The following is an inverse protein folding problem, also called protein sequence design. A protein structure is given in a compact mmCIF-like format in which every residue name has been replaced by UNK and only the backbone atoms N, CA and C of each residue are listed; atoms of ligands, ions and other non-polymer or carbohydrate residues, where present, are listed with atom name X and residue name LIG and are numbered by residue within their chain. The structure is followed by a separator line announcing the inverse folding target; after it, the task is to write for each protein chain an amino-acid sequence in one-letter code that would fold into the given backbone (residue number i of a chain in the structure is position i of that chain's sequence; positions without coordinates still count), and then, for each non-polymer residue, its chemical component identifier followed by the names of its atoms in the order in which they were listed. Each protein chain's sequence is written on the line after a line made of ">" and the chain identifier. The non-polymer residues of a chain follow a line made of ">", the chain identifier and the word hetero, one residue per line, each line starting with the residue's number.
data_IF_809330500580
#
_entry.id   IF_809330500580
#
_cell.length_a   1.000
_cell.length_b   1.000
_cell.length_c   1.000
_cell.angle_alpha   90.00
_cell.angle_beta   90.00
_cell.angle_gamma   90.00
#
_symmetry.space_group_name_H-M   'P 1'
#
loop_
_entity.id
_entity.type
_entity.pdbx_description
1 polymer ?
#
# COMPACT_ATOMS: atom_id res chain seq x y z
N UNK A 1 2.20 -24.24 -1.56
CA UNK A 1 3.12 -23.43 -3.12
C UNK A 1 3.89 -22.44 -2.22
N UNK A 2 5.04 -22.57 -1.95
CA UNK A 2 5.70 -21.66 -0.71
C UNK A 2 6.26 -20.52 -1.74
N UNK A 3 5.68 -19.34 -1.06
CA UNK A 3 6.48 -18.43 -0.89
C UNK A 3 7.25 -17.96 -1.09
N UNK A 4 8.33 -17.96 -2.15
CA UNK A 4 9.49 -17.90 -2.40
C UNK A 4 10.15 -17.00 -0.93
N UNK A 5 10.84 -17.40 0.20
CA UNK A 5 11.71 -17.07 1.46
C UNK A 5 12.69 -15.41 1.15
N UNK A 6 11.64 -14.85 1.12
CA UNK A 6 11.87 -13.05 0.83
C UNK A 6 12.36 -12.77 2.29
N UNK A 7 13.34 -11.66 2.82
CA UNK A 7 13.55 -11.03 4.18
C UNK A 7 12.98 -9.90 4.27
N UNK A 8 12.21 -9.12 4.69
CA UNK A 8 11.93 -7.94 4.87
C UNK A 8 12.69 -7.22 5.96
N UNK A 9 13.16 -6.12 5.20
CA UNK A 9 14.05 -5.05 6.25
C UNK A 9 13.95 -3.83 6.26
N UNK A 10 14.57 -3.16 7.31
CA UNK A 10 14.34 -1.43 7.37
C UNK A 10 13.07 -1.20 7.11
N UNK A 11 11.95 -1.26 8.35
CA UNK A 11 10.28 -1.41 8.40
C UNK A 11 10.26 0.18 9.22
N UNK A 12 9.39 1.07 7.85
CA UNK A 12 9.26 2.18 8.53
C UNK A 12 8.01 1.97 8.40
N UNK A 13 7.22 2.74 9.70
CA UNK A 13 5.73 2.52 9.35
C UNK A 13 5.27 3.97 9.69
N UNK A 14 3.95 3.43 9.13
CA UNK A 14 3.63 5.61 9.17
C UNK A 14 2.26 5.01 9.93
N UNK A 15 1.96 4.63 10.97
CA UNK A 15 0.67 4.30 11.73
C UNK A 15 0.66 5.60 12.49
N UNK A 16 1.72 6.91 12.93
CA UNK A 16 1.23 7.98 13.08
C UNK A 16 1.18 9.11 12.30
N UNK A 17 1.63 8.99 11.40
CA UNK A 17 0.86 9.71 10.31
C UNK A 17 -0.82 9.73 9.57
N UNK A 18 -1.04 8.63 10.05
CA UNK A 18 -2.14 7.92 9.55
C UNK A 18 -3.53 8.22 10.55
N UNK A 19 -3.40 8.08 11.76
CA UNK A 19 -3.47 8.40 13.08
C UNK A 19 -3.84 9.63 13.15
N UNK A 20 -2.61 11.20 12.64
CA UNK A 20 -3.02 12.55 12.72
C UNK A 20 -3.85 12.67 11.82
N UNK A 21 -3.96 12.55 10.39
CA UNK A 21 -4.54 12.27 9.48
C UNK A 21 -6.11 12.55 10.07
N UNK A 22 -6.36 11.06 10.17
CA UNK A 22 -7.68 10.75 10.77
C UNK A 22 -8.12 11.70 12.15
N UNK A 23 -6.98 11.76 12.97
CA UNK A 23 -7.92 12.97 14.19
C UNK A 23 -8.14 14.29 13.07
N UNK A 24 -7.24 14.73 12.51
CA UNK A 24 -7.58 16.25 11.47
C UNK A 24 -8.69 15.96 10.90
N UNK A 25 -9.48 15.00 10.22
CA UNK A 25 -10.39 14.72 9.50
C UNK A 25 -11.48 14.74 10.71
N UNK A 26 -11.37 13.84 11.63
CA UNK A 26 -12.74 13.88 12.49
C UNK A 26 -13.04 15.70 13.70
N UNK A 27 -12.11 16.26 13.40
CA UNK A 27 -11.69 17.74 13.92
C UNK A 27 -12.76 18.76 12.97
N UNK A 28 -12.58 18.17 11.92
CA UNK A 28 -12.85 19.03 10.57
C UNK A 28 -11.63 20.06 10.36
N UNK A 29 -10.69 19.33 11.07
CA UNK A 29 -9.49 20.46 9.99
C UNK A 29 -8.67 19.78 8.59
N UNK A 30 -9.05 18.84 8.45
CA UNK A 30 -8.62 18.38 7.00
C UNK A 30 -10.26 18.51 6.66
N UNK A 31 -10.48 18.43 5.28
CA UNK A 31 -11.24 18.95 4.03
C UNK A 31 -11.49 17.14 3.93
N UNK A 32 -12.68 16.84 3.22
CA UNK A 32 -13.32 15.42 2.52
C UNK A 32 -11.85 15.65 1.26
N UNK A 33 -11.95 16.02 0.29
CA UNK A 33 -11.06 16.36 -0.90
C UNK A 33 -9.66 15.64 -0.65
N UNK A 34 -8.85 16.71 0.43
CA UNK A 34 -7.60 16.25 1.17
C UNK A 34 -7.48 15.05 1.36
N UNK A 35 -8.27 13.99 2.06
CA UNK A 35 -8.28 12.92 2.74
C UNK A 35 -8.79 12.04 1.97
N UNK A 36 -9.50 12.20 1.12
CA UNK A 36 -9.99 11.10 -0.26
C UNK A 36 -9.49 11.76 -1.70
N UNK A 37 -8.35 11.92 -1.67
CA UNK A 37 -7.32 12.03 -2.76
C UNK A 37 -6.76 10.64 -3.86
N UNK A 38 -7.56 9.71 -3.07
CA UNK A 38 -6.63 8.54 -4.38
C UNK A 38 -7.09 8.68 -5.50
N UNK A 39 -5.35 8.44 -6.44
CA UNK A 39 -6.02 8.90 -8.12
C UNK A 39 -6.87 7.68 -8.50
N UNK A 40 -6.88 7.66 -10.22
CA UNK A 40 -7.28 6.73 -10.17
C UNK A 40 -6.77 5.42 -10.64
N UNK A 41 -5.39 5.60 -10.59
CA UNK A 41 -4.36 4.52 -10.78
C UNK A 41 -4.16 3.69 -9.38
N UNK A 42 -4.40 4.84 -8.46
CA UNK A 42 -4.69 3.80 -6.45
C UNK A 42 -5.79 2.99 -6.91
N UNK A 43 -6.95 3.44 -7.16
CA UNK A 43 -8.30 2.97 -7.16
C UNK A 43 -8.15 1.93 -7.98
N UNK A 44 -7.71 2.09 -9.37
CA UNK A 44 -7.51 0.88 -10.10
C UNK A 44 -6.77 -0.48 -9.62
N UNK A 45 -5.56 -0.24 -9.48
CA UNK A 45 -4.69 -1.00 -8.28
C UNK A 45 -5.71 -1.77 -7.46
N UNK A 46 -6.39 -0.96 -6.52
CA UNK A 46 -7.01 -1.35 -5.17
C UNK A 46 -7.73 -2.39 -5.83
N UNK A 47 -8.20 -2.28 -6.81
CA UNK A 47 -9.69 -3.19 -7.37
C UNK A 47 -9.25 -4.42 -7.99
N UNK A 48 -7.92 -4.17 -8.26
CA UNK A 48 -7.97 -5.37 -9.66
C UNK A 48 -6.21 -6.21 -9.16
N UNK A 49 -5.75 -5.84 -7.97
CA UNK A 49 -4.62 -6.00 -7.11
C UNK A 49 -4.38 -6.07 -5.39
N UNK A 50 -5.72 -5.54 -4.93
CA UNK A 50 -5.81 -5.27 -3.68
C UNK A 50 -6.27 -6.15 -2.99
N UNK A 51 -5.79 -6.81 -1.78
CA UNK A 51 -6.53 -7.62 -1.45
C UNK A 51 -7.64 -6.86 0.52
N UNK A 52 -8.58 -7.46 0.91
CA UNK A 52 -9.37 -7.26 1.61
C UNK A 52 -8.54 -6.66 2.84
N UNK A 53 -8.77 -5.17 3.34
CA UNK A 53 -8.16 -4.62 4.69
C UNK A 53 -8.21 -5.61 6.14
N UNK A 54 -9.80 -5.76 5.71
CA UNK A 54 -9.84 -7.10 7.26
C UNK A 54 -10.55 -5.74 7.86
N UNK A 55 -11.12 -4.44 7.62
CA UNK A 55 -11.58 -3.56 8.81
C UNK A 55 -12.07 -2.30 7.99
N UNK A 56 -13.10 -2.13 8.11
CA UNK A 56 -14.29 -0.87 7.51
C UNK A 56 -13.28 0.16 7.02
N UNK A 57 -13.47 1.07 6.38
CA UNK A 57 -13.12 2.38 5.56
C UNK A 57 -12.77 3.31 6.55
N UNK A 58 -11.78 3.82 6.95
CA UNK A 58 -12.10 5.38 8.19
C UNK A 58 -12.86 6.11 8.10
N UNK A 59 -12.91 6.39 6.62
CA UNK A 59 -13.51 7.72 6.28
C UNK A 59 -14.83 7.12 6.03
N UNK A 60 -15.76 6.36 5.33
CA UNK A 60 -16.53 6.10 4.64
C UNK A 60 -17.67 5.02 5.28
N UNK A 61 -16.80 4.17 6.08
CA UNK A 61 -17.01 3.13 6.85
C UNK A 61 -17.02 1.67 5.83
N UNK A 62 -17.32 2.03 4.57
CA UNK A 62 -17.50 0.66 3.60
C UNK A 62 -16.47 -0.51 3.84
N UNK A 63 -16.77 -1.84 4.05
CA UNK A 63 -16.07 -3.00 3.88
C UNK A 63 -14.92 -3.18 2.73
N UNK A 64 -15.29 -2.30 2.01
CA UNK A 64 -14.59 -2.58 0.57
C UNK A 64 -13.31 -2.04 0.41
N UNK A 65 -12.52 -1.76 1.79
CA UNK A 65 -10.86 -1.36 2.22
C UNK A 65 -10.43 -2.18 1.57
N UNK A 66 -9.03 -1.92 0.86
CA UNK A 66 -7.96 -2.65 -0.16
C UNK A 66 -6.50 -2.43 0.56
N UNK A 67 -5.77 -3.33 0.53
CA UNK A 67 -4.39 -3.39 0.65
C UNK A 67 -3.46 -3.84 -0.19
N UNK A 68 -3.14 -2.92 -0.76
CA UNK A 68 -2.34 -2.93 -2.34
C UNK A 68 -0.62 -2.66 -2.04
N UNK A 69 0.25 -3.51 -2.47
CA UNK A 69 1.87 -3.49 -2.63
C UNK A 69 2.02 -3.21 -3.55
N UNK A 70 2.79 -1.93 -3.56
CA UNK A 70 3.62 -1.12 -4.74
C UNK A 70 4.84 -1.00 -4.71
N UNK A 71 5.52 -1.25 -5.78
CA UNK A 71 7.18 -1.70 -5.92
C UNK A 71 8.08 -0.62 -6.05
N UNK A 72 9.27 -0.50 -5.77
CA UNK A 72 9.73 0.26 -5.91
C UNK A 72 11.88 0.24 -6.01
N UNK A 73 12.62 0.91 -6.90
CA UNK A 73 13.97 0.75 -6.94
C UNK A 73 14.57 0.85 -8.61
N UNK A 74 15.73 1.30 -8.43
CA UNK A 74 16.19 1.33 -9.39
C UNK A 74 16.22 0.47 -10.18
N UNK A 75 17.05 -1.30 -9.92
CA UNK A 75 17.02 -1.69 -10.18
C UNK A 75 15.22 -2.64 -10.86
N UNK A 76 14.47 -1.95 -11.07
CA UNK A 76 13.27 -2.85 -11.44
C UNK A 76 13.13 -2.04 -13.04
N UNK A 77 13.46 -0.41 -13.01
CA UNK A 77 13.09 -0.12 -14.36
C UNK A 77 11.81 0.43 -14.52
N UNK A 78 11.54 -0.19 -15.70
CA UNK A 78 9.68 -0.35 -15.67
C UNK A 78 8.42 -0.71 -14.38
N UNK A 79 9.52 -1.94 -14.32
CA UNK A 79 8.32 -2.07 -13.32
C UNK A 79 8.16 -1.82 -11.47
N UNK A 80 9.28 -0.93 -11.62
CA UNK A 80 9.05 0.12 -10.48
C UNK A 80 7.60 1.40 -10.64
N UNK A 81 6.94 1.32 -9.31
CA UNK A 81 5.78 2.19 -9.42
C UNK A 81 4.88 1.24 -10.14
N UNK A 82 4.62 -0.44 -9.96
CA UNK A 82 3.15 -1.35 -10.33
C UNK A 82 3.40 -2.32 -9.08
N UNK A 83 1.92 -2.31 -9.30
CA UNK A 83 1.06 -3.05 -7.78
C UNK A 83 1.73 -4.14 -7.99
N UNK A 84 2.15 -4.84 -6.84
CA UNK A 84 2.13 -6.48 -6.81
C UNK A 84 1.94 -7.50 -5.87
N UNK A 85 1.74 -8.55 -6.09
CA UNK A 85 1.42 -9.88 -5.30
C UNK A 85 2.79 -10.34 -3.99
N UNK A 86 2.13 -10.68 -2.74
CA UNK A 86 3.61 -11.14 -2.56
C UNK A 86 4.56 -12.10 -3.10
N UNK A 87 3.72 -12.89 -4.29
CA UNK A 87 4.47 -14.02 -4.76
C UNK A 87 5.28 -13.24 -6.11
N UNK A 88 4.73 -12.48 -6.75
CA UNK A 88 5.35 -11.85 -7.69
C UNK A 88 6.57 -10.87 -6.98
N UNK A 89 6.56 -10.28 -5.69
CA UNK A 89 7.53 -9.81 -5.29
C UNK A 89 8.76 -10.79 -4.63
N UNK A 90 8.74 -11.80 -4.14
CA UNK A 90 9.04 -12.74 -3.91
C UNK A 90 9.29 -13.30 -5.24
N UNK A 91 9.21 -13.70 -6.24
CA UNK A 91 9.40 -13.74 -8.15
C UNK A 91 11.21 -13.15 -8.23
N UNK A 92 10.66 -11.52 -8.20
CA UNK A 92 11.72 -10.44 -8.18
C UNK A 92 12.76 -10.10 -7.45
N UNK A 93 12.68 -10.79 -6.29
CA UNK A 93 13.91 -10.57 -5.38
C UNK A 93 14.85 -11.73 -5.42
N UNK A 94 13.87 -12.63 -6.02
CA UNK A 94 15.00 -14.09 -5.98
C UNK A 94 15.85 -13.81 -7.34
N UNK A 95 15.55 -12.83 -7.94
CA UNK A 95 16.62 -12.56 -9.05
C UNK A 95 17.78 -11.81 -8.53
N UNK A 96 17.89 -11.68 -7.13
CA UNK A 96 18.99 -11.12 -6.64
C UNK A 96 18.62 -9.55 -6.48
N UNK A 97 17.47 -8.58 -6.77
CA UNK A 97 17.24 -7.53 -6.86
C UNK A 97 16.51 -7.17 -5.59
N UNK A 98 16.83 -5.66 -4.91
CA UNK A 98 16.38 -5.28 -3.77
C UNK A 98 14.92 -5.09 -4.49
N UNK A 99 13.98 -4.55 -3.49
CA UNK A 99 13.07 -3.91 -3.76
C UNK A 99 12.54 -3.13 -2.37
N UNK A 100 11.98 -1.68 -2.51
CA UNK A 100 11.18 -1.13 -1.43
C UNK A 100 9.75 -1.27 -1.58
N UNK A 101 8.88 -2.10 -1.07
CA UNK A 101 7.41 -2.33 -1.32
C UNK A 101 6.96 -1.44 -0.32
N UNK A 102 5.98 -0.24 -0.85
CA UNK A 102 5.03 0.15 -0.50
C UNK A 102 3.82 -0.35 0.00
N UNK A 103 3.48 -0.60 1.37
CA UNK A 103 1.74 -1.22 2.03
C UNK A 103 1.11 -0.04 1.81
N UNK A 104 0.00 0.31 0.74
CA UNK A 104 -1.07 1.36 1.38
C UNK A 104 -2.77 0.66 1.21
N UNK A 105 -3.38 1.31 2.17
CA UNK A 105 -4.40 0.85 2.52
C UNK A 105 -5.35 1.86 0.72
N UNK A 106 -6.42 1.67 0.45
CA UNK A 106 -7.03 2.41 -0.76
C UNK A 106 -8.71 1.76 -0.52
N UNK A 107 -9.80 2.63 -0.48
CA UNK A 107 -10.91 2.70 -0.82
C UNK A 107 -11.55 2.94 -1.81
N UNK A 108 -11.87 1.96 -2.47
CA UNK A 108 -13.08 2.25 -4.06
C UNK A 108 -14.05 2.97 -3.86
N UNK A 109 -14.15 3.46 -2.83
CA UNK A 109 -15.89 3.75 -2.53
C UNK A 109 -15.82 5.43 -2.37
N UNK A 110 -14.85 5.87 -1.60
CA UNK A 110 -14.50 7.20 -0.90
C UNK A 110 -13.19 7.52 -1.75
N UNK A 111 -12.70 6.72 -2.47
CA UNK A 111 -10.86 7.51 -2.91
C UNK A 111 -9.74 7.88 -1.93
N UNK A 112 -10.52 7.07 -0.02
CA UNK A 112 -9.54 7.32 0.67
C UNK A 112 -7.94 6.30 0.59
N UNK A 113 -7.00 7.14 0.61
CA UNK A 113 -5.64 5.83 0.76
C UNK A 113 -4.61 6.98 1.64
N UNK A 114 -3.77 5.67 2.49
CA UNK A 114 -2.64 6.03 3.21
C UNK A 114 -1.83 5.53 3.10
N UNK A 115 -0.39 5.55 3.07
CA UNK A 115 0.71 4.69 3.06
C UNK A 115 0.51 3.75 4.33
N UNK A 116 0.66 2.73 4.69
CA UNK A 116 0.66 2.36 6.31
C UNK A 116 2.35 1.80 6.20
N UNK A 117 2.96 1.06 5.58
CA UNK A 117 4.34 0.98 5.61
C UNK A 117 5.20 0.97 4.54
N UNK A 118 6.52 1.18 4.83
CA UNK A 118 7.54 0.79 3.67
C UNK A 118 8.68 -0.13 4.04
N UNK A 119 8.80 -1.22 3.31
CA UNK A 119 10.01 -2.44 3.81
C UNK A 119 10.99 -2.27 2.73
N UNK A 120 11.65 -2.81 3.02
CA UNK A 120 12.82 -3.17 2.00
C UNK A 120 12.67 -4.79 1.73
N UNK A 121 12.64 -5.55 0.61
CA UNK A 121 12.81 -6.73 0.15
C UNK A 121 14.30 -7.34 -0.16
N UNK A 122 14.54 -8.52 0.07
CA UNK A 122 15.61 -8.86 -0.59
C UNK A 122 15.50 -10.41 -0.15
N UNK A 123 16.90 -11.03 -1.67
CA UNK A 123 16.40 -12.58 -1.09
C UNK A 123 16.76 -12.73 0.29
N UNK A 124 16.64 -14.05 0.80
CA UNK A 124 16.65 -14.94 1.98
C UNK A 124 17.95 -15.61 1.80
#
# INVERSE_FOLDING_TARGET
>A
MSAGNFVRRNEISHRFARQDLLRRWRAGEASRDEVCDADFLLVTAATYHGEPAGYPCPVCGSEDLRIVQWIHGEQLGRMSGTARSDEEIAAIVATGREVTVHTVEVCPTCRWNHLLKAVTATAG
#
